data_IF_766405428735
#
_entry.id   IF_766405428735
#
_cell.length_a   1.000
_cell.length_b   1.000
_cell.length_c   1.000
_cell.angle_alpha   90.00
_cell.angle_beta   90.00
_cell.angle_gamma   90.00
#
_symmetry.space_group_name_H-M   'P 1'
#
loop_
_entity.id
_entity.type
_entity.pdbx_description
1 polymer ?
#
# COMPACT_ATOMS: atom_id res chain seq x y z
N UNK A 1 46.67 50.54 -9.09
CA UNK A 1 45.29 49.96 -9.12
C UNK A 1 44.96 48.51 -8.87
N UNK A 2 45.28 48.07 -7.76
CA UNK A 2 45.27 46.48 -7.54
C UNK A 2 43.44 46.10 -8.08
N UNK A 3 42.92 45.08 -8.05
CA UNK A 3 42.41 44.58 -7.86
C UNK A 3 42.13 42.69 -8.48
N UNK A 4 42.73 42.23 -7.63
CA UNK A 4 42.86 40.53 -7.40
C UNK A 4 41.45 40.12 -7.07
N UNK A 5 40.86 39.32 -7.86
CA UNK A 5 40.00 38.41 -7.74
C UNK A 5 39.83 36.71 -7.41
N UNK A 6 40.62 36.64 -6.51
CA UNK A 6 40.24 34.95 -7.00
C UNK A 6 39.03 34.51 -5.82
N UNK A 7 37.86 33.74 -6.89
CA UNK A 7 37.00 33.31 -6.24
C UNK A 7 36.45 31.94 -6.49
N UNK A 8 36.98 31.29 -5.09
CA UNK A 8 36.67 30.33 -4.56
C UNK A 8 35.82 29.65 -5.24
N UNK A 9 35.70 28.57 -6.23
CA UNK A 9 34.41 27.60 -5.97
C UNK A 9 34.65 25.72 -5.54
N UNK A 10 34.91 25.90 -4.53
CA UNK A 10 35.36 24.56 -3.76
C UNK A 10 34.57 23.97 -2.71
N UNK A 11 33.12 23.96 -3.22
CA UNK A 11 32.73 23.24 -2.27
C UNK A 11 31.23 22.60 -2.85
N UNK A 12 31.70 20.99 -3.72
CA UNK A 12 30.97 20.24 -3.77
C UNK A 12 30.89 19.53 -2.16
N UNK A 13 29.40 20.05 -2.07
CA UNK A 13 28.87 19.42 -1.09
C UNK A 13 29.42 17.93 -0.98
N UNK A 14 29.69 17.42 0.01
CA UNK A 14 29.73 15.81 0.43
C UNK A 14 28.01 15.49 0.39
N UNK A 15 27.85 15.27 -0.34
CA UNK A 15 26.49 14.08 -0.31
C UNK A 15 26.87 12.97 0.48
N UNK A 16 26.63 12.50 1.66
CA UNK A 16 26.48 11.68 2.03
C UNK A 16 25.52 10.64 1.15
N UNK A 17 26.37 9.41 0.99
CA UNK A 17 25.90 8.28 0.04
C UNK A 17 24.16 8.01 0.77
N UNK A 18 23.45 8.21 0.03
CA UNK A 18 21.87 7.82 0.39
C UNK A 18 22.03 6.47 1.02
N UNK A 19 21.74 6.07 2.65
CA UNK A 19 22.25 4.46 2.89
C UNK A 19 20.85 3.83 1.60
N UNK A 20 21.43 3.02 0.89
CA UNK A 20 20.37 1.97 0.15
C UNK A 20 19.32 1.49 1.05
N UNK A 21 18.40 1.68 0.47
CA UNK A 21 16.90 1.49 0.99
C UNK A 21 16.78 -0.67 1.07
N UNK A 22 16.69 -1.11 2.53
CA UNK A 22 16.66 -3.00 2.27
C UNK A 22 15.26 -2.47 1.42
N UNK A 23 15.33 -4.53 1.73
CA UNK A 23 14.46 -4.61 0.69
C UNK A 23 13.01 -4.65 2.00
N UNK A 24 13.09 -5.40 2.82
CA UNK A 24 11.94 -4.90 3.58
C UNK A 24 11.68 -3.74 3.83
N UNK A 25 12.36 -2.48 4.08
CA UNK A 25 11.35 -1.15 4.10
C UNK A 25 10.99 -0.61 2.69
N UNK A 26 12.14 -1.17 1.08
CA UNK A 26 11.34 -0.73 -0.02
C UNK A 26 9.75 -1.62 -0.37
N UNK A 27 9.44 -2.91 0.29
CA UNK A 27 8.20 -3.44 0.40
C UNK A 27 7.12 -2.45 1.22
N UNK A 28 7.35 -2.62 2.52
CA UNK A 28 7.01 -1.59 3.36
C UNK A 28 6.21 -0.34 3.17
N UNK A 29 7.43 0.39 2.52
CA UNK A 29 7.19 1.76 1.70
C UNK A 29 6.31 1.71 0.42
N UNK A 30 5.95 0.93 -0.54
CA UNK A 30 5.61 0.61 -1.65
C UNK A 30 4.10 -0.30 -1.05
N UNK A 31 3.82 -0.65 -0.08
CA UNK A 31 2.65 -1.11 0.22
C UNK A 31 1.83 -0.02 0.80
N UNK A 32 2.48 0.91 1.80
CA UNK A 32 2.20 2.02 2.25
C UNK A 32 1.74 2.87 1.27
N UNK A 33 2.49 3.27 0.31
CA UNK A 33 2.09 4.14 -0.71
C UNK A 33 1.12 3.71 -2.24
N UNK A 34 0.82 2.08 -2.02
CA UNK A 34 0.01 1.80 -3.00
C UNK A 34 -1.89 1.81 -2.03
N UNK A 35 -1.52 1.09 -1.25
CA UNK A 35 -2.69 1.57 -0.15
C UNK A 35 -2.95 3.49 -0.33
N UNK A 36 -2.17 4.49 -0.15
CA UNK A 36 -2.72 6.14 -0.10
C UNK A 36 -3.10 5.92 -1.78
N UNK A 37 -2.44 5.69 -2.67
CA UNK A 37 -3.01 5.83 -3.84
C UNK A 37 -4.54 4.88 -4.14
N UNK A 38 -4.69 4.01 -3.29
CA UNK A 38 -5.98 3.52 -3.33
C UNK A 38 -6.85 4.12 -2.88
N UNK A 39 -7.03 4.42 -1.62
CA UNK A 39 -7.77 5.53 -1.01
C UNK A 39 -7.93 6.82 -0.99
N UNK A 40 -6.98 7.51 -2.49
CA UNK A 40 -6.88 8.78 -3.05
C UNK A 40 -7.87 8.75 -3.83
N UNK A 41 -8.37 7.38 -4.35
CA UNK A 41 -9.51 7.32 -5.45
C UNK A 41 -11.17 7.64 -5.69
N UNK A 42 -11.30 7.42 -6.44
CA UNK A 42 -13.20 7.36 -6.74
C UNK A 42 -13.36 8.84 -7.60
N UNK A 43 -13.35 8.46 -9.30
CA UNK A 43 -13.71 9.60 -9.97
C UNK A 43 -13.66 9.59 -11.22
N UNK A 44 -12.38 9.77 -11.52
CA UNK A 44 -11.47 10.12 -12.35
C UNK A 44 -10.57 8.93 -12.47
N UNK A 45 -11.45 7.88 -13.62
CA UNK A 45 -9.78 6.55 -13.31
C UNK A 45 -8.46 7.31 -14.20
N UNK A 46 -8.69 7.71 -15.09
CA UNK A 46 -7.76 8.28 -16.06
C UNK A 46 -6.58 8.92 -14.84
N UNK A 47 -7.16 9.77 -14.39
CA UNK A 47 -6.16 10.28 -13.24
C UNK A 47 -5.82 9.48 -12.18
N UNK A 48 -6.38 8.22 -12.03
CA UNK A 48 -5.99 6.74 -10.52
C UNK A 48 -5.37 6.34 -11.14
N UNK A 49 -5.18 5.61 -12.60
CA UNK A 49 -4.29 5.47 -13.55
C UNK A 49 -3.12 6.03 -13.47
N UNK A 50 -3.26 7.17 -13.89
CA UNK A 50 -1.77 7.77 -13.81
C UNK A 50 -1.20 7.78 -12.71
N UNK A 51 -1.54 8.18 -11.48
CA UNK A 51 -1.09 8.18 -10.13
C UNK A 51 0.14 7.30 -10.16
N UNK A 52 -0.14 5.63 -10.31
CA UNK A 52 0.54 4.60 -10.06
C UNK A 52 1.46 4.71 -10.60
N UNK A 53 1.30 5.13 -12.01
CA UNK A 53 2.49 5.46 -12.97
C UNK A 53 3.36 6.23 -12.46
N UNK A 54 2.88 8.09 -12.05
CA UNK A 54 3.66 8.69 -11.68
C UNK A 54 4.46 8.33 -10.66
N UNK A 55 3.87 6.89 -9.64
CA UNK A 55 4.49 6.72 -8.56
C UNK A 55 5.76 5.18 -9.12
N UNK A 56 5.80 5.48 -10.30
CA UNK A 56 6.71 4.41 -10.62
C UNK A 56 6.25 2.72 -10.46
N UNK A 57 5.32 2.82 -10.42
CA UNK A 57 4.68 1.17 -10.74
C UNK A 57 4.73 1.08 -11.93
N UNK A 58 5.31 -0.68 -12.46
CA UNK A 58 4.50 -0.80 -14.06
C UNK A 58 3.36 -1.32 -13.99
N UNK A 59 3.14 -1.04 -14.82
CA UNK A 59 1.55 -1.34 -15.63
C UNK A 59 1.62 -2.65 -16.23
N UNK A 60 0.20 -3.93 -16.36
CA UNK A 60 0.13 -4.27 -17.07
C UNK A 60 -1.76 -4.26 -17.32
N UNK A 61 -2.64 -3.75 -18.10
CA UNK A 61 -3.58 -4.41 -18.41
C UNK A 61 -4.49 -5.20 -18.63
N UNK A 62 -5.28 -5.87 -18.32
CA UNK A 62 -6.03 -7.25 -18.43
C UNK A 62 -7.54 -6.38 -18.67
N UNK A 63 -8.15 -6.79 -20.11
CA UNK A 63 -9.56 -6.48 -20.20
C UNK A 63 -10.32 -7.99 -20.39
N UNK A 64 -11.06 -8.35 -19.51
CA UNK A 64 -11.98 -9.38 -19.42
C UNK A 64 -13.38 -9.29 -19.84
N UNK A 65 -13.38 -8.37 -21.01
CA UNK A 65 -15.11 -8.45 -22.02
C UNK A 65 -15.87 -7.43 -20.98
N UNK A 66 -17.04 -7.07 -21.78
CA UNK A 66 -18.27 -6.62 -21.02
C UNK A 66 -18.02 -5.36 -20.58
N UNK A 67 -17.00 -4.47 -20.81
CA UNK A 67 -16.72 -3.01 -20.17
C UNK A 67 -15.56 -3.10 -18.60
N UNK A 68 -15.63 -4.30 -17.90
CA UNK A 68 -14.02 -4.72 -17.09
C UNK A 68 -13.01 -4.67 -17.59
N UNK A 69 -12.44 -3.90 -16.59
CA UNK A 69 -11.08 -3.43 -16.75
C UNK A 69 -10.19 -4.04 -15.46
N UNK A 70 -9.26 -4.61 -15.56
CA UNK A 70 -8.34 -4.78 -14.30
C UNK A 70 -7.18 -3.98 -15.02
N UNK A 71 -6.78 -2.91 -13.87
CA UNK A 71 -5.00 -2.74 -13.91
C UNK A 71 -4.14 -3.49 -12.99
N UNK A 72 -3.00 -3.81 -13.08
CA UNK A 72 -1.84 -4.68 -12.62
C UNK A 72 -1.29 -3.75 -12.34
N UNK A 73 -0.81 -3.14 -11.39
CA UNK A 73 0.57 -2.69 -11.16
C UNK A 73 1.63 -3.00 -10.09
N UNK A 74 2.61 -3.25 -10.58
CA UNK A 74 3.85 -4.32 -9.92
C UNK A 74 5.11 -2.86 -9.94
N UNK A 75 5.09 -2.49 -8.29
CA UNK A 75 6.18 -1.80 -7.75
C UNK A 75 7.56 -2.32 -8.24
N UNK A 76 8.52 -1.31 -7.93
CA UNK A 76 9.97 -2.05 -8.08
C UNK A 76 10.30 -3.26 -7.60
N UNK A 77 11.33 -4.44 -8.33
CA UNK A 77 11.74 -5.43 -7.56
C UNK A 77 10.70 -6.33 -6.78
N UNK A 78 9.09 -6.10 -7.29
CA UNK A 78 8.22 -7.08 -7.26
C UNK A 78 8.07 -6.96 -5.72
N UNK A 79 7.91 -6.04 -4.80
CA UNK A 79 7.67 -5.62 -3.66
C UNK A 79 6.47 -5.72 -2.95
N UNK A 80 4.95 -5.04 -4.35
CA UNK A 80 4.10 -5.03 -3.85
C UNK A 80 3.53 -5.01 -5.23
N UNK A 81 2.28 -5.56 -5.44
CA UNK A 81 1.27 -5.44 -6.73
C UNK A 81 0.15 -4.63 -5.98
N UNK A 82 -0.23 -3.51 -7.22
CA UNK A 82 -1.43 -3.16 -6.86
C UNK A 82 -2.93 -4.11 -7.73
N UNK A 83 -3.87 -4.31 -7.51
CA UNK A 83 -4.89 -4.71 -8.29
C UNK A 83 -5.74 -3.41 -8.01
N UNK A 84 -6.11 -2.98 -9.60
CA UNK A 84 -7.14 -1.84 -9.33
C UNK A 84 -8.31 -2.30 -10.74
N UNK A 85 -9.26 -2.70 -9.90
CA UNK A 85 -10.59 -2.79 -10.98
C UNK A 85 -12.01 -2.13 -11.07
N UNK A 86 -12.42 -1.69 -12.66
CA UNK A 86 -13.51 -0.96 -12.42
C UNK A 86 -13.87 -1.66 -13.70
N UNK A 87 -16.02 -1.25 -13.30
CA UNK A 87 -16.40 -1.99 -15.14
C UNK A 87 -17.89 -2.25 -14.39
N UNK A 88 -18.83 -3.38 -14.38
CA UNK A 88 -19.46 -3.23 -13.77
C UNK A 88 -19.84 -3.84 -12.56
N UNK A 89 -19.00 -3.94 -11.77
CA UNK A 89 -19.00 -4.32 -10.45
C UNK A 89 -18.39 -2.89 -9.73
N UNK A 90 -18.49 -2.57 -7.96
CA UNK A 90 -17.85 -1.66 -8.04
C UNK A 90 -16.04 -1.71 -7.81
N UNK A 91 -16.00 -0.45 -7.80
CA UNK A 91 -14.28 -0.23 -8.37
C UNK A 91 -13.67 -0.91 -7.11
N UNK A 92 -12.82 -1.91 -7.33
CA UNK A 92 -12.06 -2.40 -6.87
C UNK A 92 -10.51 -2.12 -6.46
N UNK A 93 -10.13 -1.91 -5.22
CA UNK A 93 -8.38 -1.91 -4.97
C UNK A 93 -7.98 -2.50 -3.97
N UNK A 94 -6.77 -3.09 -4.52
CA UNK A 94 -6.19 -3.74 -3.60
C UNK A 94 -4.52 -4.13 -3.51
N UNK A 95 -3.58 -3.98 -2.61
CA UNK A 95 -2.12 -4.37 -2.34
C UNK A 95 -2.21 -5.20 -2.30
N UNK A 96 -1.48 -6.04 -2.67
CA UNK A 96 -0.66 -7.32 -2.51
C UNK A 96 0.80 -7.54 -2.09
N UNK A 97 1.41 -8.40 -1.28
CA UNK A 97 2.65 -9.28 -1.37
C UNK A 97 2.91 -10.35 -0.88
N UNK A 98 3.95 -10.53 -1.49
CA UNK A 98 4.33 -12.24 -0.86
C UNK A 98 5.39 -11.86 -0.23
N UNK A 99 5.82 -10.67 0.71
CA UNK A 99 7.01 -10.26 1.21
C UNK A 99 7.10 -9.77 2.19
N UNK A 100 5.61 -9.85 2.59
CA UNK A 100 5.33 -9.17 4.28
C UNK A 100 4.03 -9.75 4.43
N UNK A 101 4.07 -10.30 6.39
CA UNK A 101 3.20 -10.79 6.69
C UNK A 101 2.42 -9.40 7.10
N UNK A 102 0.75 -10.45 7.55
CA UNK A 102 -0.31 -9.74 7.88
C UNK A 102 -0.39 -8.89 8.88
N UNK A 103 0.83 -9.14 9.98
CA UNK A 103 0.98 -8.41 11.24
C UNK A 103 1.85 -6.90 10.76
N UNK A 104 2.80 -6.94 10.14
CA UNK A 104 3.71 -6.00 9.03
C UNK A 104 2.51 -5.23 9.13
N UNK A 105 1.78 -6.11 7.94
CA UNK A 105 0.98 -4.65 6.93
C UNK A 105 -0.26 -3.88 7.93
N UNK A 106 -0.58 -4.92 9.32
CA UNK A 106 -1.48 -3.95 9.97
C UNK A 106 -0.73 -2.65 10.07
N UNK A 107 0.51 -2.62 10.59
CA UNK A 107 1.16 -1.47 10.86
C UNK A 107 1.41 -0.38 9.67
N UNK A 108 1.32 -0.53 8.49
CA UNK A 108 0.76 -0.01 7.00
C UNK A 108 -0.34 0.85 6.91
N UNK A 109 -1.28 0.14 7.73
CA UNK A 109 -2.49 0.35 7.88
C UNK A 109 -2.71 1.69 8.94
N UNK A 110 -1.90 1.20 10.22
CA UNK A 110 -2.15 1.89 11.26
C UNK A 110 -1.38 3.35 11.17
N UNK A 111 -0.02 3.47 10.18
CA UNK A 111 0.13 4.74 9.61
C UNK A 111 -0.69 5.20 8.53
N UNK A 112 -1.30 5.03 8.27
CA UNK A 112 -2.03 5.55 6.95
C UNK A 112 -3.37 5.59 6.76
N UNK A 113 -4.06 4.94 7.49
CA UNK A 113 -5.79 5.30 7.44
C UNK A 113 -6.31 6.15 8.76
N UNK A 114 -5.74 6.27 9.99
CA UNK A 114 -6.08 7.47 10.70
C UNK A 114 -5.26 9.10 9.77
N UNK A 115 -4.76 8.86 8.96
CA UNK A 115 -4.42 10.45 7.74
C UNK A 115 -5.23 11.04 7.31
N UNK A 116 -5.97 9.51 6.46
CA UNK A 116 -7.21 9.88 5.45
C UNK A 116 -8.80 9.77 5.99
N UNK A 117 -8.89 9.12 6.90
CA UNK A 117 -9.68 8.95 7.93
C UNK A 117 -9.63 9.24 9.49
N UNK A 118 -9.55 9.92 9.83
CA UNK A 118 -9.15 10.48 11.48
C UNK A 118 -10.81 9.92 11.80
N UNK A 119 -11.92 9.80 12.07
CA UNK A 119 -12.97 8.99 12.49
C UNK A 119 -13.02 7.23 12.37
N UNK A 120 -12.43 6.69 11.39
CA UNK A 120 -12.51 5.06 11.63
C UNK A 120 -12.21 4.60 12.96
N UNK A 121 -12.54 3.68 12.90
CA UNK A 121 -11.91 2.97 14.20
C UNK A 121 -11.76 1.67 13.92
N UNK A 122 -10.31 1.70 14.68
CA UNK A 122 -9.50 0.55 14.59
C UNK A 122 -9.74 -1.10 15.55
N UNK A 123 -9.82 -2.05 14.32
CA UNK A 123 -10.65 -3.57 14.93
C UNK A 123 -9.53 -4.50 15.29
N UNK A 124 -9.20 -5.10 15.90
CA UNK A 124 -7.92 -6.17 16.09
C UNK A 124 -8.78 -7.55 15.77
N UNK A 125 -8.12 -8.58 15.10
CA UNK A 125 -8.24 -9.84 15.38
C UNK A 125 -7.03 -10.36 15.73
N UNK A 126 -7.16 -11.31 16.41
CA UNK A 126 -6.07 -11.85 16.78
C UNK A 126 -5.77 -13.71 15.98
N UNK A 127 -5.16 -13.87 15.29
CA UNK A 127 -4.75 -14.83 14.87
C UNK A 127 -4.13 -16.40 15.61
N UNK A 128 -3.65 -17.39 14.63
CA UNK A 128 -3.05 -18.35 15.19
C UNK A 128 -1.24 -17.73 15.95
N UNK A 129 -0.91 -18.32 17.03
CA UNK A 129 0.42 -18.11 17.13
C UNK A 129 1.29 -18.47 16.03
N UNK A 130 2.17 -17.49 15.56
CA UNK A 130 3.18 -17.35 14.81
C UNK A 130 4.39 -18.01 15.27
N UNK A 131 4.89 -19.16 15.23
CA UNK A 131 5.95 -20.25 15.61
C UNK A 131 7.09 -19.32 15.36
N UNK A 132 7.96 -18.85 14.34
CA UNK A 132 8.80 -17.86 14.72
C UNK A 132 9.05 -16.65 15.69
N UNK A 133 7.33 -16.29 16.08
CA UNK A 133 7.93 -15.01 17.20
C UNK A 133 7.20 -15.26 18.28
N UNK A 134 6.37 -16.53 18.70
CA UNK A 134 5.93 -16.62 19.73
C UNK A 134 4.70 -15.47 20.05
N UNK A 135 4.17 -15.11 19.01
CA UNK A 135 3.12 -14.07 19.21
C UNK A 135 1.57 -14.64 17.84
N UNK A 136 -0.02 -13.77 18.40
CA UNK A 136 -0.62 -13.92 17.97
C UNK A 136 -0.51 -13.24 16.34
N UNK A 137 -0.81 -14.02 15.49
CA UNK A 137 -0.92 -12.98 14.18
C UNK A 137 -1.68 -11.77 14.30
N UNK A 138 -1.84 -10.28 13.93
CA UNK A 138 -2.67 -9.27 13.72
C UNK A 138 -3.49 -9.24 12.74
N UNK A 139 -4.83 -9.63 12.35
CA UNK A 139 -5.32 -8.40 11.37
C UNK A 139 -6.36 -7.47 11.46
N UNK A 140 -5.87 -6.54 11.33
CA UNK A 140 -6.63 -5.23 11.46
C UNK A 140 -7.54 -4.77 10.64
N UNK A 141 -8.55 -4.13 10.91
CA UNK A 141 -9.17 -3.30 9.94
C UNK A 141 -9.91 -2.39 10.20
N UNK A 142 -10.15 -1.01 9.52
CA UNK A 142 -10.66 0.01 10.02
C UNK A 142 -11.67 0.22 9.43
N UNK A 143 -13.09 1.01 10.77
CA UNK A 143 -13.96 0.54 10.13
C UNK A 143 -14.88 2.04 10.00
N UNK A 144 -15.96 2.68 9.05
CA UNK A 144 -16.59 3.59 9.63
C UNK A 144 -17.66 3.56 10.52
N UNK A 145 -17.65 3.96 11.64
CA UNK A 145 -18.45 4.03 12.82
C UNK A 145 -20.14 4.63 12.33
N UNK A 146 -19.96 5.50 11.67
CA UNK A 146 -21.05 6.06 11.10
C UNK A 146 -22.12 5.61 10.02
N UNK A 147 -21.87 4.45 9.40
CA UNK A 147 -22.46 3.72 8.69
C UNK A 147 -22.32 2.48 8.29
N UNK A 148 -23.84 1.79 8.52
CA UNK A 148 -23.79 0.84 9.23
C UNK A 148 -23.19 -0.41 7.80
N UNK A 149 -23.73 -0.15 6.63
CA UNK A 149 -23.19 -0.31 4.99
C UNK A 149 -21.33 -0.38 4.97
N UNK A 150 -21.07 0.75 6.26
CA UNK A 150 -19.46 1.81 6.37
C UNK A 150 -18.43 0.98 5.50
N UNK A 151 -17.76 1.70 4.87
CA UNK A 151 -16.54 1.33 4.15
C UNK A 151 -15.22 1.09 5.16
N UNK A 152 -15.20 -0.40 4.77
CA UNK A 152 -13.87 -1.22 5.44
C UNK A 152 -12.76 -1.32 4.87
N UNK A 153 -11.32 -0.71 5.74
CA UNK A 153 -9.88 -0.75 5.07
C UNK A 153 -9.28 -2.04 6.09
N UNK A 154 -8.76 -2.66 5.48
CA UNK A 154 -8.20 -3.81 6.46
C UNK A 154 -7.21 -4.09 5.84
N UNK A 155 -6.14 -5.61 6.47
CA UNK A 155 -5.47 -6.54 6.21
C UNK A 155 -5.95 -7.51 6.16
N UNK A 156 -5.64 -8.80 5.49
CA UNK A 156 -5.97 -10.42 5.45
C UNK A 156 -3.79 -10.93 4.97
N UNK A 157 -4.17 -12.36 5.34
CA UNK A 157 -2.85 -13.03 4.54
C UNK A 157 -3.35 -13.27 3.44
N UNK A 158 -2.78 -13.09 2.13
CA UNK A 158 -2.08 -13.13 0.46
C UNK A 158 -3.48 -14.00 0.34
N UNK A 159 -3.18 -15.85 1.02
CA UNK A 159 -3.84 -16.65 0.07
C UNK A 159 -5.07 -17.38 1.15
N UNK A 160 -5.46 -16.98 2.26
CA UNK A 160 -6.28 -17.34 3.76
C UNK A 160 -6.71 -16.41 4.20
N UNK A 161 -7.90 -15.79 3.49
CA UNK A 161 -8.67 -14.47 4.09
C UNK A 161 -9.53 -14.69 4.91
N UNK A 162 -9.88 -16.09 5.16
CA UNK A 162 -10.82 -16.50 6.13
C UNK A 162 -9.92 -17.16 7.73
N UNK A 163 -9.09 -16.54 7.41
CA UNK A 163 -8.15 -17.35 8.99
C UNK A 163 -7.21 -16.18 9.57
N UNK A 164 -6.86 -15.39 10.66
CA UNK A 164 -6.12 -14.66 10.68
C UNK A 164 -4.76 -15.23 10.63
N UNK A 165 -3.86 -15.19 10.02
CA UNK A 165 -2.60 -16.19 9.94
C UNK A 165 -1.20 -15.72 9.70
N UNK A 166 -0.17 -15.47 10.16
CA UNK A 166 1.05 -15.12 10.02
C UNK A 166 1.87 -15.75 9.00
N UNK A 167 1.50 -15.63 7.38
CA UNK A 167 2.10 -16.44 6.77
C UNK A 167 3.65 -15.93 5.87
N UNK A 168 3.63 -14.81 5.80
CA UNK A 168 4.65 -13.93 5.33
C UNK A 168 4.00 -13.53 4.24
N UNK A 169 2.59 -13.30 3.80
CA UNK A 169 2.06 -12.75 3.04
C UNK A 169 1.06 -11.73 3.54
N UNK A 170 0.61 -11.12 2.31
CA UNK A 170 -0.26 -10.24 2.67
C UNK A 170 -1.52 -9.12 1.65
N UNK A 171 -2.34 -9.02 2.18
CA UNK A 171 -3.47 -8.23 1.07
C UNK A 171 -3.95 -7.17 2.07
N UNK A 172 -3.41 -5.71 1.18
CA UNK A 172 -4.61 -4.56 2.14
C UNK A 172 -5.46 -4.44 1.09
N UNK A 173 -6.72 -4.22 1.57
CA UNK A 173 -8.12 -4.13 0.76
C UNK A 173 -8.91 -3.08 1.22
N UNK A 174 -10.16 -2.56 0.08
CA UNK A 174 -10.67 -1.48 0.58
C UNK A 174 -12.17 -2.27 0.19
N UNK A 175 -13.03 -2.61 0.83
CA UNK A 175 -14.28 -2.95 0.49
C UNK A 175 -15.47 -1.90 1.52
N UNK A 176 -16.80 -2.47 0.69
CA UNK A 176 -18.33 -2.14 1.40
C UNK A 176 -18.72 -3.08 1.97
N UNK A 177 -19.54 -2.65 3.27
CA UNK A 177 -20.16 -3.92 4.18
C UNK A 177 -21.68 -4.23 3.20
N UNK A 178 -21.84 -5.29 2.95
CA UNK A 178 -23.39 -5.38 2.08
C UNK A 178 -24.04 -6.30 2.93
#
# INVERSE_FOLDING_TARGET
MRFAVALACAALALAAPAKAQTFEEAVRANMGLGLRLCLAGGGDMAAWVASFRAAGFAERVEWQGNGDTTHHFTAPADTATVELYYGQMPEECTVTTAHMGVTRAAQVLDEVVPQVFPTFVRVIEQGAVDPATGRPALCVRYEDPANPIGLVIGAWPGNEADACVENGTSILYQSYRV
#
